data_IF_551186996299
#
_entry.id   IF_551186996299
#
_cell.length_a   1.000
_cell.length_b   1.000
_cell.length_c   1.000
_cell.angle_alpha   90.00
_cell.angle_beta   90.00
_cell.angle_gamma   90.00
#
_symmetry.space_group_name_H-M   'P 1'
#
loop_
_entity.id
_entity.type
_entity.pdbx_description
1 polymer ?
#
# COMPACT_ATOMS: atom_id res chain seq x y z
N UNK A 1 -42.32 -49.76 -40.52
CA UNK A 1 -42.97 -49.82 -39.63
C UNK A 1 -44.62 -50.11 -38.72
N UNK A 2 -45.16 -50.82 -39.91
CA UNK A 2 -46.97 -50.96 -39.38
C UNK A 2 -46.88 -52.27 -38.55
N UNK A 3 -45.87 -53.40 -38.86
CA UNK A 3 -46.10 -54.55 -38.04
C UNK A 3 -46.00 -54.55 -36.33
N UNK A 4 -45.46 -53.91 -35.97
CA UNK A 4 -45.11 -53.53 -34.41
C UNK A 4 -46.38 -52.98 -33.76
N UNK A 5 -47.14 -52.20 -34.47
CA UNK A 5 -48.67 -51.67 -33.98
C UNK A 5 -49.76 -52.47 -33.70
N UNK A 6 -49.30 -53.70 -34.96
CA UNK A 6 -51.06 -54.26 -34.81
C UNK A 6 -50.54 -55.24 -33.75
N UNK A 7 -49.19 -55.90 -33.50
CA UNK A 7 -49.22 -57.01 -32.42
C UNK A 7 -49.42 -56.62 -30.48
N UNK A 8 -49.03 -54.96 -30.58
CA UNK A 8 -49.23 -54.30 -29.65
C UNK A 8 -50.71 -54.49 -29.37
N UNK A 9 -51.55 -53.83 -30.56
CA UNK A 9 -52.99 -53.69 -30.87
C UNK A 9 -53.95 -54.84 -30.22
N UNK A 10 -53.20 -56.33 -30.98
CA UNK A 10 -54.06 -57.06 -30.57
C UNK A 10 -53.58 -57.86 -29.44
N UNK A 11 -52.64 -57.44 -28.48
CA UNK A 11 -52.01 -57.93 -26.99
C UNK A 11 -53.12 -57.01 -26.08
N UNK A 12 -53.29 -55.59 -26.86
CA UNK A 12 -54.21 -54.51 -26.07
C UNK A 12 -56.09 -55.28 -26.24
N UNK A 13 -56.50 -55.71 -26.86
CA UNK A 13 -57.48 -56.24 -27.21
C UNK A 13 -57.82 -57.27 -26.44
N UNK A 14 -56.91 -58.10 -26.11
CA UNK A 14 -56.76 -59.16 -24.96
C UNK A 14 -57.03 -58.94 -23.76
N UNK A 15 -56.85 -57.80 -23.22
CA UNK A 15 -57.15 -56.96 -22.26
C UNK A 15 -58.78 -56.96 -21.57
N UNK A 16 -59.48 -57.03 -22.83
CA UNK A 16 -61.16 -56.27 -23.08
C UNK A 16 -61.84 -57.98 -23.13
N UNK A 17 -61.37 -58.44 -23.14
CA UNK A 17 -62.17 -60.15 -23.58
C UNK A 17 -62.58 -60.49 -22.09
N UNK A 18 -62.65 -59.92 -21.30
CA UNK A 18 -63.17 -60.55 -19.82
C UNK A 18 -64.69 -60.61 -19.91
N UNK A 19 -65.60 -60.89 -20.73
CA UNK A 19 -67.16 -60.83 -20.53
C UNK A 19 -67.45 -61.19 -22.31
N UNK A 20 -67.26 -62.25 -22.40
CA UNK A 20 -68.01 -63.46 -23.55
C UNK A 20 -67.18 -63.89 -24.46
N UNK A 21 -66.78 -65.42 -24.12
CA UNK A 21 -66.47 -66.55 -24.83
C UNK A 21 -67.24 -66.41 -25.92
N UNK A 22 -67.56 -66.15 -26.91
CA UNK A 22 -68.67 -66.69 -28.18
C UNK A 22 -67.57 -67.75 -28.76
N UNK A 23 -67.53 -68.78 -29.13
CA UNK A 23 -67.04 -69.95 -29.31
C UNK A 23 -66.57 -69.68 -30.77
N UNK A 24 -65.16 -69.71 -31.19
CA UNK A 24 -64.67 -69.71 -32.53
C UNK A 24 -65.53 -69.75 -33.60
N UNK A 25 -65.40 -71.40 -33.01
CA UNK A 25 -66.02 -72.26 -34.08
C UNK A 25 -67.64 -73.21 -34.21
N UNK A 26 -68.48 -73.06 -34.57
CA UNK A 26 -69.84 -73.79 -34.26
C UNK A 26 -69.97 -74.72 -35.69
N UNK A 27 -70.61 -75.72 -35.07
CA UNK A 27 -71.26 -76.80 -36.76
C UNK A 27 -71.59 -75.81 -37.87
N UNK A 28 -72.13 -74.86 -37.73
CA UNK A 28 -73.14 -74.05 -38.52
C UNK A 28 -71.61 -72.86 -39.33
N UNK A 29 -70.89 -72.57 -38.82
CA UNK A 29 -69.87 -71.81 -39.89
C UNK A 29 -68.29 -72.43 -40.09
N UNK A 30 -68.25 -73.45 -39.72
CA UNK A 30 -66.74 -74.29 -39.76
C UNK A 30 -65.89 -74.30 -40.64
N UNK A 31 -66.84 -74.34 -41.95
CA UNK A 31 -65.78 -73.77 -43.21
C UNK A 31 -65.50 -72.61 -43.53
N UNK A 32 -66.05 -71.49 -42.48
CA UNK A 32 -65.81 -70.29 -42.48
C UNK A 32 -64.47 -70.27 -41.72
N UNK A 33 -65.15 -70.70 -40.14
CA UNK A 33 -64.12 -70.24 -38.96
C UNK A 33 -62.52 -71.01 -39.69
N UNK A 34 -62.54 -72.28 -40.23
CA UNK A 34 -61.21 -72.94 -40.96
C UNK A 34 -60.51 -72.23 -42.26
N UNK A 35 -61.45 -71.40 -42.70
CA UNK A 35 -60.88 -70.58 -43.67
C UNK A 35 -60.31 -69.33 -43.20
N UNK A 36 -60.52 -68.69 -42.00
CA UNK A 36 -60.21 -67.95 -41.24
C UNK A 36 -59.28 -68.35 -40.62
N UNK A 37 -58.58 -69.46 -39.46
CA UNK A 37 -57.91 -69.98 -38.95
C UNK A 37 -56.57 -70.19 -40.13
N UNK A 38 -57.10 -70.58 -41.20
CA UNK A 38 -55.87 -70.87 -42.56
C UNK A 38 -54.93 -69.61 -42.37
N UNK A 39 -55.65 -68.27 -42.83
CA UNK A 39 -55.11 -67.12 -43.03
C UNK A 39 -54.20 -66.81 -41.83
N UNK A 40 -54.62 -66.66 -40.44
CA UNK A 40 -54.49 -66.26 -39.63
C UNK A 40 -52.97 -67.48 -39.34
N UNK A 41 -53.32 -68.57 -39.55
CA UNK A 41 -51.86 -69.54 -38.99
C UNK A 41 -50.61 -69.17 -39.98
N UNK A 42 -51.34 -68.73 -41.65
CA UNK A 42 -49.92 -68.86 -42.69
C UNK A 42 -49.51 -66.99 -42.11
N UNK A 43 -50.47 -66.07 -41.78
CA UNK A 43 -49.28 -64.97 -41.18
C UNK A 43 -48.37 -64.85 -40.33
N UNK A 44 -48.75 -66.10 -39.18
CA UNK A 44 -47.57 -67.04 -38.33
C UNK A 44 -46.59 -67.42 -39.14
N UNK A 45 -46.40 -67.68 -40.14
CA UNK A 45 -45.69 -68.62 -41.26
C UNK A 45 -45.75 -70.14 -40.96
N UNK A 46 -47.07 -70.46 -40.42
CA UNK A 46 -47.31 -71.81 -40.23
C UNK A 46 -48.44 -72.10 -41.22
N UNK A 47 -48.08 -73.40 -41.72
CA UNK A 47 -48.59 -73.76 -43.19
C UNK A 47 -50.05 -74.28 -42.81
N UNK A 48 -51.44 -73.85 -43.55
CA UNK A 48 -52.15 -74.44 -42.92
C UNK A 48 -52.84 -75.07 -43.29
N UNK A 49 -53.94 -76.51 -42.37
CA UNK A 49 -54.57 -77.26 -42.57
C UNK A 49 -55.55 -77.35 -43.48
N UNK A 50 -55.30 -77.48 -44.66
CA UNK A 50 -56.45 -77.65 -45.40
C UNK A 50 -57.30 -79.03 -45.25
N UNK A 51 -58.26 -78.92 -44.67
CA UNK A 51 -59.63 -79.83 -44.69
C UNK A 51 -60.64 -79.83 -45.49
N UNK A 52 -60.08 -80.61 -47.14
CA UNK A 52 -61.39 -80.56 -47.82
C UNK A 52 -62.50 -82.03 -46.91
N UNK A 53 -63.85 -81.45 -46.86
CA UNK A 53 -64.93 -82.16 -46.62
C UNK A 53 -64.82 -83.84 -47.21
N UNK A 54 -64.34 -83.92 -48.20
CA UNK A 54 -64.59 -85.25 -49.13
C UNK A 54 -63.21 -86.12 -48.90
N UNK A 55 -62.25 -85.58 -48.01
CA UNK A 55 -61.04 -86.15 -47.64
C UNK A 55 -61.43 -86.97 -46.08
N UNK A 56 -62.81 -86.99 -45.34
CA UNK A 56 -62.52 -87.93 -44.18
C UNK A 56 -63.50 -88.73 -44.56
N UNK A 57 -63.33 -89.74 -46.02
CA UNK A 57 -64.21 -90.72 -45.82
C UNK A 57 -63.00 -92.10 -45.64
N UNK A 58 -62.13 -91.99 -44.49
CA UNK A 58 -61.13 -92.81 -44.19
C UNK A 58 -60.46 -92.46 -42.68
N UNK A 59 -60.21 -93.70 -41.83
CA UNK A 59 -59.74 -93.19 -40.35
C UNK A 59 -57.93 -93.12 -40.88
N UNK A 60 -57.39 -93.27 -41.64
CA UNK A 60 -55.94 -92.87 -42.45
C UNK A 60 -55.68 -91.43 -42.69
N UNK A 61 -56.90 -90.79 -43.54
CA UNK A 61 -57.23 -89.26 -43.73
C UNK A 61 -57.18 -88.66 -42.42
N UNK A 62 -58.20 -89.17 -41.79
CA UNK A 62 -58.17 -88.64 -40.26
C UNK A 62 -56.89 -88.21 -39.30
N UNK A 63 -56.41 -89.17 -39.61
CA UNK A 63 -55.19 -89.55 -38.56
C UNK A 63 -54.37 -88.22 -39.14
N UNK A 64 -53.87 -88.09 -40.69
CA UNK A 64 -52.70 -87.54 -41.31
C UNK A 64 -53.38 -86.09 -40.83
N UNK A 65 -54.81 -85.10 -40.87
CA UNK A 65 -55.41 -84.13 -40.80
C UNK A 65 -54.86 -83.78 -39.06
N UNK A 66 -55.24 -84.37 -37.85
CA UNK A 66 -54.74 -84.79 -36.87
C UNK A 66 -53.74 -84.30 -36.73
N UNK A 67 -52.77 -85.12 -37.26
CA UNK A 67 -51.44 -84.65 -37.41
C UNK A 67 -51.20 -83.34 -37.46
N UNK A 68 -51.36 -83.30 -38.60
CA UNK A 68 -51.14 -81.64 -39.28
C UNK A 68 -51.76 -80.40 -38.29
N UNK A 69 -52.68 -80.84 -38.23
CA UNK A 69 -53.35 -79.59 -36.77
C UNK A 69 -52.23 -80.09 -35.21
N UNK A 70 -51.77 -80.92 -35.23
CA UNK A 70 -51.02 -80.90 -34.14
C UNK A 70 -49.63 -80.33 -33.91
N UNK A 71 -48.91 -80.59 -35.40
CA UNK A 71 -47.90 -79.69 -36.16
C UNK A 71 -48.19 -78.15 -35.41
N UNK A 72 -49.33 -77.82 -35.94
CA UNK A 72 -49.29 -76.07 -36.56
C UNK A 72 -50.19 -75.98 -34.95
N UNK A 73 -50.51 -76.43 -34.11
CA UNK A 73 -50.74 -75.84 -32.62
C UNK A 73 -49.34 -75.89 -32.38
N UNK A 74 -48.59 -76.77 -32.64
CA UNK A 74 -47.40 -76.90 -31.98
C UNK A 74 -46.54 -75.75 -32.37
N UNK A 75 -46.14 -75.60 -33.37
CA UNK A 75 -45.40 -74.50 -34.09
C UNK A 75 -46.06 -73.02 -33.40
N UNK A 76 -47.36 -72.52 -33.00
CA UNK A 76 -47.67 -71.61 -32.72
C UNK A 76 -47.19 -71.54 -31.09
N UNK A 77 -47.60 -72.87 -30.30
CA UNK A 77 -47.68 -72.65 -28.95
C UNK A 77 -45.89 -72.44 -28.59
N UNK A 78 -45.23 -73.25 -29.23
CA UNK A 78 -43.95 -72.70 -29.73
C UNK A 78 -42.88 -71.49 -30.11
N UNK A 79 -43.72 -71.01 -31.06
CA UNK A 79 -43.71 -69.29 -31.57
C UNK A 79 -43.80 -68.30 -30.84
N UNK A 80 -45.39 -68.55 -29.66
CA UNK A 80 -45.67 -68.08 -28.20
C UNK A 80 -44.57 -68.04 -27.42
N UNK A 81 -44.35 -69.31 -27.28
CA UNK A 81 -43.36 -69.24 -25.81
C UNK A 81 -41.87 -68.17 -26.31
N UNK A 82 -41.43 -68.84 -27.49
CA UNK A 82 -40.17 -67.62 -27.99
C UNK A 82 -40.58 -66.43 -27.99
N UNK A 83 -41.81 -65.76 -28.61
CA UNK A 83 -42.01 -64.35 -28.35
C UNK A 83 -41.88 -63.91 -26.74
N UNK A 84 -42.88 -64.74 -26.10
CA UNK A 84 -42.95 -64.49 -24.34
C UNK A 84 -40.97 -64.42 -24.13
N UNK A 85 -41.00 -65.27 -24.56
CA UNK A 85 -38.94 -65.12 -23.90
C UNK A 85 -38.62 -63.81 -24.27
N UNK A 86 -38.49 -63.42 -25.38
CA UNK A 86 -38.00 -61.95 -26.07
C UNK A 86 -38.61 -60.42 -25.91
N UNK A 87 -39.59 -60.56 -25.39
CA UNK A 87 -40.64 -59.61 -25.04
C UNK A 87 -39.77 -59.58 -23.40
N UNK A 88 -39.82 -60.70 -22.85
CA UNK A 88 -39.34 -60.48 -21.04
C UNK A 88 -38.20 -60.11 -20.95
N UNK A 89 -37.30 -60.34 -22.19
CA UNK A 89 -35.94 -59.66 -22.27
C UNK A 89 -35.62 -58.95 -22.91
N UNK A 90 -36.21 -58.08 -23.50
CA UNK A 90 -36.35 -56.63 -24.32
C UNK A 90 -36.81 -55.76 -23.03
N UNK A 91 -38.07 -56.56 -22.34
CA UNK A 91 -38.38 -55.30 -20.82
C UNK A 91 -37.29 -55.17 -20.21
N UNK A 92 -36.69 -56.26 -19.94
CA UNK A 92 -35.47 -56.05 -18.65
C UNK A 92 -34.95 -55.56 -19.24
N UNK A 93 -34.29 -55.43 -20.65
CA UNK A 93 -33.25 -54.33 -20.84
C UNK A 93 -33.19 -53.00 -20.78
N UNK A 94 -35.09 -52.89 -21.07
CA UNK A 94 -35.87 -51.54 -21.15
C UNK A 94 -35.64 -50.62 -19.71
N UNK A 95 -35.68 -51.54 -18.99
CA UNK A 95 -36.10 -51.44 -17.34
C UNK A 95 -34.48 -50.97 -17.02
N UNK A 96 -33.62 -51.96 -17.31
CA UNK A 96 -32.46 -51.27 -17.18
C UNK A 96 -31.99 -49.93 -18.05
N UNK A 97 -32.19 -49.69 -19.23
CA UNK A 97 -31.34 -49.00 -19.92
C UNK A 97 -32.37 -47.37 -18.83
N UNK A 98 -33.49 -47.74 -18.56
CA UNK A 98 -34.08 -46.28 -18.35
C UNK A 98 -34.19 -46.17 -16.76
N UNK A 99 -33.21 -46.80 -15.94
CA UNK A 99 -32.70 -46.51 -14.70
C UNK A 99 -31.82 -46.58 -15.10
N UNK A 100 -30.34 -46.45 -15.57
CA UNK A 100 -29.06 -46.01 -16.33
C UNK A 100 -29.19 -44.76 -16.99
N UNK A 101 -30.22 -44.30 -17.46
CA UNK A 101 -30.44 -43.07 -17.59
C UNK A 101 -31.13 -41.76 -16.53
N UNK A 102 -31.80 -42.96 -15.87
CA UNK A 102 -32.20 -41.53 -14.99
C UNK A 102 -31.21 -41.53 -13.76
N UNK A 103 -30.21 -42.35 -13.49
CA UNK A 103 -28.93 -42.29 -12.87
C UNK A 103 -28.52 -41.21 -13.63
N UNK A 104 -27.91 -41.34 -14.92
CA UNK A 104 -27.21 -40.19 -15.54
C UNK A 104 -27.82 -39.05 -15.38
N UNK A 105 -28.52 -38.61 -15.51
CA UNK A 105 -29.78 -37.65 -15.55
C UNK A 105 -29.29 -37.09 -13.97
N UNK A 106 -29.33 -37.34 -13.10
CA UNK A 106 -29.48 -37.14 -11.75
C UNK A 106 -27.64 -36.73 -11.49
N UNK A 107 -26.97 -37.93 -12.10
CA UNK A 107 -25.36 -37.47 -11.67
C UNK A 107 -25.00 -35.30 -12.72
N UNK A 108 -25.40 -35.77 -14.18
CA UNK A 108 -25.38 -34.73 -14.93
C UNK A 108 -25.87 -33.57 -13.99
N UNK A 109 -27.13 -33.70 -13.12
CA UNK A 109 -27.62 -32.16 -12.07
C UNK A 109 -26.72 -31.97 -11.10
N UNK A 110 -26.60 -33.12 -10.58
CA UNK A 110 -25.23 -32.97 -9.37
C UNK A 110 -24.13 -32.21 -10.17
N UNK A 111 -23.61 -32.41 -10.80
CA UNK A 111 -22.10 -32.15 -11.78
C UNK A 111 -22.26 -29.99 -12.26
N UNK A 112 -23.89 -30.25 -12.52
CA UNK A 112 -24.39 -28.75 -12.80
C UNK A 112 -24.26 -27.77 -11.97
N UNK A 113 -25.38 -28.60 -10.68
CA UNK A 113 -24.59 -27.76 -9.53
C UNK A 113 -23.74 -27.70 -8.99
N UNK A 114 -22.90 -28.75 -8.78
CA UNK A 114 -21.53 -28.63 -8.36
C UNK A 114 -20.31 -27.21 -9.31
N UNK A 115 -20.54 -27.19 -10.49
CA UNK A 115 -19.93 -26.12 -11.38
C UNK A 115 -20.62 -24.66 -11.12
N UNK A 116 -21.99 -24.70 -10.68
CA UNK A 116 -22.87 -23.00 -10.27
C UNK A 116 -21.92 -23.16 -9.06
N UNK A 117 -21.93 -23.64 -8.14
CA UNK A 117 -21.24 -23.47 -6.83
C UNK A 117 -19.39 -22.86 -7.08
N UNK A 118 -19.00 -23.80 -8.05
CA UNK A 118 -17.24 -23.59 -8.42
C UNK A 118 -17.35 -22.13 -9.00
N UNK A 119 -18.36 -21.73 -9.61
CA UNK A 119 -18.58 -20.36 -10.61
C UNK A 119 -18.77 -19.04 -9.32
N UNK A 120 -19.86 -19.61 -8.73
CA UNK A 120 -20.32 -18.66 -7.83
C UNK A 120 -18.96 -18.36 -6.81
N UNK A 121 -18.34 -18.78 -6.08
CA UNK A 121 -16.81 -19.07 -5.57
C UNK A 121 -16.11 -18.08 -6.24
N UNK A 122 -15.63 -19.03 -7.23
CA UNK A 122 -14.57 -17.90 -8.38
C UNK A 122 -15.04 -16.74 -8.30
N UNK A 123 -16.22 -16.30 -8.62
CA UNK A 123 -16.52 -14.71 -8.72
C UNK A 123 -16.21 -14.18 -7.22
N UNK A 124 -16.86 -14.46 -6.33
CA UNK A 124 -16.42 -14.27 -4.99
C UNK A 124 -14.68 -13.78 -4.67
N UNK A 125 -14.39 -15.08 -4.99
CA UNK A 125 -12.71 -14.81 -4.62
C UNK A 125 -12.26 -13.65 -5.97
N UNK A 126 -12.41 -13.65 -6.92
CA UNK A 126 -11.87 -12.46 -8.02
C UNK A 126 -12.38 -11.39 -7.71
N UNK A 127 -13.53 -11.04 -6.86
CA UNK A 127 -13.77 -9.58 -6.26
C UNK A 127 -13.01 -9.43 -4.89
N UNK A 128 -12.47 -10.35 -4.34
CA UNK A 128 -11.99 -10.18 -3.34
C UNK A 128 -10.61 -9.57 -3.56
N UNK A 129 -10.33 -10.69 -4.21
CA UNK A 129 -8.56 -9.94 -4.89
C UNK A 129 -8.53 -8.56 -5.37
N UNK A 130 -9.89 -8.36 -6.18
CA UNK A 130 -10.04 -6.92 -6.62
C UNK A 130 -9.48 -6.44 -5.79
N UNK A 131 -10.31 -6.42 -4.55
CA UNK A 131 -11.08 -5.21 -3.35
C UNK A 131 -9.12 -5.02 -2.75
N UNK A 132 -8.64 -6.59 -2.52
CA UNK A 132 -7.86 -6.05 -1.98
C UNK A 132 -5.88 -5.55 -2.85
N UNK A 133 -6.25 -6.38 -3.96
CA UNK A 133 -5.50 -5.24 -4.82
C UNK A 133 -5.61 -3.58 -4.85
N UNK A 134 -6.98 -3.09 -4.90
CA UNK A 134 -7.51 -1.38 -4.42
C UNK A 134 -6.56 -1.26 -3.15
N UNK A 135 -6.86 -1.78 -2.05
CA UNK A 135 -6.31 -1.66 -0.82
C UNK A 135 -4.93 -1.26 -0.93
N UNK A 136 -3.83 -2.46 -1.55
CA UNK A 136 -2.71 -2.70 -1.22
C UNK A 136 -1.80 -1.52 -2.40
N UNK A 137 -2.52 -1.15 -3.24
CA UNK A 137 -2.39 -0.06 -4.17
C UNK A 137 -2.73 1.20 -3.19
N UNK A 138 -3.54 1.55 -2.57
CA UNK A 138 -3.72 2.74 -1.94
C UNK A 138 -2.50 2.97 -0.52
N UNK A 139 -2.51 1.71 0.22
CA UNK A 139 -1.42 1.92 1.21
C UNK A 139 0.13 2.26 0.79
N UNK A 140 0.15 1.34 -0.06
CA UNK A 140 1.43 1.77 -1.23
C UNK A 140 1.83 3.18 -2.01
N UNK A 141 0.79 4.31 -2.42
CA UNK A 141 0.72 5.24 -2.41
C UNK A 141 1.08 6.01 -0.80
N UNK A 142 0.13 5.53 0.16
CA UNK A 142 0.61 6.33 1.46
C UNK A 142 1.82 5.93 1.58
N UNK A 143 2.14 5.14 1.93
CA UNK A 143 4.07 4.80 2.02
C UNK A 143 4.68 5.41 1.35
N UNK A 144 4.58 5.43 0.23
CA UNK A 144 5.55 6.49 -0.88
C UNK A 144 5.81 8.15 -0.41
N UNK A 145 4.12 8.38 -0.02
CA UNK A 145 4.22 9.90 0.49
C UNK A 145 4.63 10.29 1.92
N UNK A 146 4.25 9.01 2.40
CA UNK A 146 5.31 9.15 3.94
C UNK A 146 7.03 9.20 3.87
N UNK A 147 7.07 8.45 3.16
CA UNK A 147 8.52 8.18 2.69
C UNK A 147 9.37 9.71 2.12
N UNK A 148 8.60 10.58 1.51
CA UNK A 148 8.69 11.31 1.00
C UNK A 148 9.27 12.64 1.88
N UNK A 149 8.06 12.75 2.60
CA UNK A 149 7.62 13.55 3.83
C UNK A 149 8.81 13.64 4.91
N UNK A 150 8.81 12.38 5.26
CA UNK A 150 10.03 11.98 6.14
C UNK A 150 11.42 12.30 5.37
N UNK A 151 11.94 12.43 4.31
CA UNK A 151 12.93 12.82 3.40
C UNK A 151 13.41 14.62 3.55
N UNK A 152 11.96 14.66 2.96
CA UNK A 152 11.76 16.03 2.92
C UNK A 152 11.92 16.91 4.86
N UNK A 153 11.28 16.16 5.79
CA UNK A 153 11.55 17.01 7.13
C UNK A 153 13.38 16.49 7.65
N UNK A 154 13.53 15.43 7.10
CA UNK A 154 15.59 15.22 7.23
C UNK A 154 16.15 16.18 6.85
N UNK A 155 15.69 16.68 5.68
CA UNK A 155 16.58 17.65 4.96
C UNK A 155 16.16 19.66 5.43
N UNK A 156 15.08 19.14 6.33
CA UNK A 156 15.33 20.50 7.20
C UNK A 156 15.63 21.00 7.97
N UNK A 157 15.70 19.58 8.73
CA UNK A 157 16.37 19.58 10.00
C UNK A 157 17.99 19.56 9.60
N UNK A 158 18.85 19.03 8.85
CA UNK A 158 19.96 18.76 8.23
C UNK A 158 20.43 20.45 8.42
N UNK A 159 19.41 21.37 7.43
CA UNK A 159 19.70 22.70 7.19
C UNK A 159 19.41 23.85 8.46
N UNK A 160 18.54 23.31 9.31
CA UNK A 160 18.51 23.97 10.73
C UNK A 160 19.49 23.58 11.44
N UNK A 161 20.19 22.52 11.45
CA UNK A 161 21.52 22.16 11.96
C UNK A 161 22.50 23.03 11.75
N UNK A 162 22.97 22.88 10.29
CA UNK A 162 23.81 23.80 10.19
C UNK A 162 23.46 25.03 10.10
N UNK A 163 22.20 25.90 9.99
CA UNK A 163 22.36 27.40 10.46
C UNK A 163 22.35 27.74 11.74
N UNK A 164 22.05 26.77 12.93
CA UNK A 164 22.13 27.07 14.31
C UNK A 164 23.81 27.03 14.24
N UNK A 165 24.01 25.68 14.10
CA UNK A 165 26.02 25.41 14.08
C UNK A 165 26.54 27.12 13.44
N UNK A 166 26.42 27.68 12.60
CA UNK A 166 26.58 28.95 11.69
C UNK A 166 26.38 30.17 12.89
N UNK A 167 25.25 30.04 13.19
CA UNK A 167 24.68 31.30 14.54
C UNK A 167 25.54 30.50 15.84
N UNK A 168 25.94 29.38 15.92
CA UNK A 168 26.41 29.04 17.30
C UNK A 168 28.13 29.67 17.35
N UNK A 169 28.84 29.62 15.66
CA UNK A 169 29.59 30.36 15.29
C UNK A 169 30.14 31.58 15.09
N UNK A 170 29.37 32.01 14.69
CA UNK A 170 28.98 34.00 15.16
C UNK A 170 29.49 34.13 16.35
N UNK A 171 28.20 33.56 16.92
CA UNK A 171 28.15 34.18 18.64
C UNK A 171 29.46 34.00 19.32
N UNK A 172 29.84 32.80 18.77
CA UNK A 172 31.33 32.22 19.88
C UNK A 172 32.47 33.62 19.48
N UNK A 173 32.56 33.63 17.97
CA UNK A 173 33.62 35.00 17.63
C UNK A 173 33.45 35.88 18.01
N UNK A 174 32.10 36.90 17.96
CA UNK A 174 31.44 38.03 18.88
C UNK A 174 31.85 37.60 20.38
N UNK A 175 32.06 37.00 21.24
CA UNK A 175 32.15 36.51 22.26
C UNK A 175 33.42 36.79 22.97
N UNK A 176 33.99 36.47 21.52
CA UNK A 176 35.83 36.39 21.81
C UNK A 176 36.12 37.71 21.50
N UNK A 177 35.49 38.26 20.61
CA UNK A 177 35.97 39.76 20.05
C UNK A 177 35.51 40.72 21.04
N UNK A 178 34.52 40.56 21.84
CA UNK A 178 33.82 41.38 23.18
C UNK A 178 34.72 41.36 24.12
N UNK A 179 35.25 40.32 24.78
CA UNK A 179 36.31 39.20 25.92
C UNK A 179 37.90 40.43 25.28
N UNK A 180 38.03 40.18 23.82
CA UNK A 180 39.50 40.67 23.71
C UNK A 180 39.35 42.78 23.75
N UNK A 181 38.33 43.18 23.55
CA UNK A 181 37.96 44.33 23.83
C UNK A 181 38.01 44.61 25.25
N UNK A 182 37.61 44.34 25.79
CA UNK A 182 36.97 44.21 27.45
C UNK A 182 38.55 44.07 27.80
N UNK A 183 39.57 43.24 27.81
CA UNK A 183 40.32 42.78 28.06
C UNK A 183 41.77 44.12 27.43
N UNK A 184 41.55 45.01 26.35
CA UNK A 184 41.92 45.82 26.08
C UNK A 184 42.01 47.35 26.71
N UNK A 185 40.24 47.08 26.87
CA UNK A 185 39.99 48.07 27.89
C UNK A 185 40.13 48.36 29.60
N UNK A 186 40.44 46.66 29.86
CA UNK A 186 40.57 46.75 31.36
C UNK A 186 42.12 47.03 30.91
N UNK A 187 43.00 46.72 30.61
CA UNK A 187 44.50 46.94 30.41
C UNK A 187 45.00 48.13 30.03
N UNK A 188 44.26 48.81 29.82
CA UNK A 188 44.38 50.59 29.15
C UNK A 188 43.56 51.32 30.17
N UNK A 189 42.51 51.09 31.25
CA UNK A 189 41.65 51.62 32.00
C UNK A 189 42.64 51.53 33.67
N UNK A 190 43.45 53.24 33.08
CA UNK A 190 43.79 53.81 34.30
C UNK A 190 42.17 54.49 34.88
N UNK A 191 42.13 53.86 36.36
CA UNK A 191 41.19 54.69 36.94
C UNK A 191 41.51 56.46 37.24
N UNK A 192 40.10 57.30 37.01
CA UNK A 192 40.00 58.61 36.90
C UNK A 192 40.96 58.88 37.68
N UNK A 193 40.98 58.65 38.97
CA UNK A 193 41.22 58.82 40.64
C UNK A 193 43.02 59.21 40.13
N UNK A 194 43.67 57.62 39.71
CA UNK A 194 44.82 57.79 39.28
C UNK A 194 45.62 58.63 38.43
N UNK A 195 44.72 58.83 37.34
CA UNK A 195 45.47 59.51 36.09
C UNK A 195 45.13 60.96 36.70
N UNK A 196 44.47 60.96 37.51
CA UNK A 196 44.13 62.85 37.97
C UNK A 196 45.64 63.02 38.81
N UNK A 197 45.92 61.56 39.88
CA UNK A 197 46.88 61.79 40.78
C UNK A 197 48.23 62.05 40.01
N UNK A 198 48.28 61.14 39.00
CA UNK A 198 49.28 61.51 38.06
C UNK A 198 49.81 62.75 37.60
N UNK A 199 48.90 63.11 37.28
CA UNK A 199 48.68 64.35 36.41
C UNK A 199 49.00 65.90 37.53
N UNK A 200 48.47 65.48 39.03
CA UNK A 200 48.32 66.27 39.87
C UNK A 200 50.20 66.05 40.56
N UNK A 201 50.03 64.77 40.37
CA UNK A 201 51.90 64.75 41.34
C UNK A 201 52.98 65.21 40.00
N UNK A 202 52.72 65.17 38.43
CA UNK A 202 53.55 66.30 37.14
C UNK A 202 53.99 67.60 37.69
N UNK A 203 52.19 68.19 38.08
CA UNK A 203 51.95 69.49 37.93
C UNK A 203 52.64 70.35 39.48
N UNK A 204 52.96 69.04 40.67
CA UNK A 204 53.69 69.83 41.81
C UNK A 204 54.86 69.85 41.68
N UNK A 205 55.49 68.50 41.09
CA UNK A 205 57.15 68.79 40.65
C UNK A 205 57.68 70.04 39.43
N UNK A 206 56.43 70.08 38.61
CA UNK A 206 56.65 71.63 38.09
C UNK A 206 56.58 72.72 39.00
N UNK A 207 55.74 72.74 39.64
CA UNK A 207 55.41 73.93 40.41
C UNK A 207 56.66 73.93 41.22
N UNK A 208 57.17 72.88 42.07
CA UNK A 208 58.67 73.03 42.99
C UNK A 208 59.82 73.33 42.08
N UNK A 209 59.90 72.88 40.78
CA UNK A 209 61.00 73.36 39.80
C UNK A 209 60.62 74.87 39.87
N UNK A 210 59.90 75.82 39.48
CA UNK A 210 59.49 77.06 39.47
C UNK A 210 59.56 77.86 40.63
N UNK A 211 59.06 77.22 41.66
CA UNK A 211 59.43 77.83 43.13
C UNK A 211 61.01 77.83 43.72
N UNK A 212 61.89 76.40 42.98
CA UNK A 212 63.55 77.01 43.03
C UNK A 212 64.08 77.65 42.00
N UNK A 213 63.25 77.72 40.81
CA UNK A 213 64.12 78.74 40.09
C UNK A 213 64.19 80.33 40.05
N UNK A 214 62.47 80.48 40.83
CA UNK A 214 62.51 81.89 41.17
C UNK A 214 63.26 82.53 42.67
N UNK A 215 63.49 81.80 43.92
CA UNK A 215 64.35 81.45 44.50
C UNK A 215 65.85 81.54 44.18
N UNK A 216 66.10 81.29 43.63
CA UNK A 216 67.60 81.30 42.32
C UNK A 216 67.64 82.68 42.16
N UNK A 217 66.63 83.25 41.43
CA UNK A 217 66.59 84.50 40.84
C UNK A 217 66.32 85.69 42.17
N UNK A 218 65.68 85.47 43.05
CA UNK A 218 65.64 86.43 44.40
C UNK A 218 66.80 86.65 44.68
N UNK A 219 67.77 85.29 45.14
CA UNK A 219 68.98 85.48 45.72
C UNK A 219 70.07 85.95 44.57
N UNK A 220 70.35 85.71 43.02
CA UNK A 220 70.53 86.83 42.81
C UNK A 220 70.47 87.82 42.55
N UNK A 221 69.09 88.39 42.41
CA UNK A 221 68.58 89.68 42.78
C UNK A 221 69.31 90.24 43.94
N UNK A 222 69.48 89.80 44.80
CA UNK A 222 69.76 90.04 46.19
C UNK A 222 71.65 89.96 46.33
N UNK A 223 71.98 89.55 45.55
CA UNK A 223 73.77 89.49 45.51
C UNK A 223 74.30 91.08 44.57
N UNK A 224 73.00 91.41 43.02
CA UNK A 224 72.99 92.47 42.22
C UNK A 224 72.84 93.51 43.56
N UNK A 225 72.07 93.70 43.86
CA UNK A 225 71.52 94.82 45.07
C UNK A 225 72.43 95.26 45.91
N UNK A 226 73.10 93.88 46.32
CA UNK A 226 74.19 94.33 47.36
C UNK A 226 75.81 94.72 46.47
N UNK A 227 75.77 94.40 45.64
CA UNK A 227 76.95 94.29 44.66
C UNK A 227 76.95 95.82 44.09
N UNK A 228 75.74 96.40 44.10
CA UNK A 228 74.78 98.28 43.70
C UNK A 228 75.17 98.74 44.68
N UNK A 229 75.00 98.31 46.09
CA UNK A 229 75.72 99.23 47.19
C UNK A 229 76.91 99.42 47.85
N UNK A 230 77.67 97.92 47.18
CA UNK A 230 79.15 98.19 47.61
C UNK A 230 79.61 99.15 46.75
N UNK A 231 79.46 99.13 45.39
CA UNK A 231 79.85 100.20 44.15
C UNK A 231 79.16 101.34 44.44
N UNK A 232 77.85 102.00 45.23
CA UNK A 232 77.68 103.12 45.47
C UNK A 232 78.65 103.74 46.63
N UNK A 233 78.78 102.62 47.84
CA UNK A 233 79.77 103.01 48.82
C UNK A 233 81.32 103.30 48.37
N UNK A 234 81.93 102.42 47.44
CA UNK A 234 82.73 102.52 47.06
C UNK A 234 82.91 104.20 46.51
N UNK A 235 81.49 104.58 45.67
CA UNK A 235 81.71 105.66 44.87
C UNK A 235 81.16 107.10 45.61
N UNK A 236 80.71 106.87 46.61
CA UNK A 236 80.91 107.48 48.41
C UNK A 236 81.92 107.81 48.45
N UNK A 237 82.94 107.10 49.23
CA UNK A 237 84.33 107.14 49.36
C UNK A 237 85.17 107.39 48.06
N UNK A 238 85.11 107.49 47.20
CA UNK A 238 85.62 108.29 45.96
C UNK A 238 85.16 109.57 45.83
N UNK A 239 83.81 109.94 46.22
CA UNK A 239 83.44 111.24 46.61
C UNK A 239 84.40 112.06 47.44
N UNK A 240 83.83 111.75 48.60
CA UNK A 240 84.59 111.70 49.92
C UNK A 240 86.41 112.25 49.84
N UNK A 241 86.62 111.54 48.87
CA UNK A 241 88.25 111.60 48.88
C UNK A 241 88.51 112.14 47.86
N UNK A 242 87.42 112.75 47.19
CA UNK A 242 87.67 114.31 45.80
C UNK A 242 87.69 115.48 46.46
N UNK A 243 86.07 115.56 47.47
CA UNK A 243 85.83 116.31 48.20
C UNK A 243 87.51 116.51 49.22
N UNK A 244 88.05 115.68 50.04
CA UNK A 244 89.41 116.04 50.60
C UNK A 244 90.29 116.44 50.06
N UNK A 245 90.37 116.24 48.93
CA UNK A 245 91.27 116.23 48.14
C UNK A 245 90.79 117.95 47.54
N UNK A 246 89.91 118.31 47.55
CA UNK A 246 89.84 119.79 46.92
C UNK A 246 89.86 120.57 48.38
N UNK A 247 89.56 120.04 49.60
CA UNK A 247 90.23 120.38 50.76
C UNK A 247 91.43 120.81 50.85
N UNK A 248 92.39 119.96 51.13
CA UNK A 248 93.76 120.05 50.75
C UNK A 248 94.41 120.41 49.63
N UNK A 249 93.89 121.42 48.46
CA UNK A 249 93.97 122.06 47.14
C UNK A 249 93.58 123.54 47.68
N UNK A 250 93.20 123.94 47.95
CA UNK A 250 92.79 125.80 48.52
C UNK A 250 92.50 126.36 47.61
N UNK A 251 91.07 125.33 46.32
CA UNK A 251 90.48 126.75 45.72
C UNK A 251 88.84 126.53 46.44
N UNK A 252 88.63 128.06 46.92
CA UNK A 252 87.40 128.55 47.05
C UNK A 252 86.80 129.31 46.40
N UNK A 253 85.28 129.37 45.72
CA UNK A 253 84.91 130.34 45.13
C UNK A 253 83.37 130.07 45.78
N UNK A 254 82.60 131.21 46.50
CA UNK A 254 81.61 131.19 46.89
C UNK A 254 80.59 131.35 45.34
N UNK A 255 79.26 131.24 45.42
CA UNK A 255 77.98 132.14 45.42
C UNK A 255 76.70 131.32 45.05
N UNK A 256 75.49 131.38 46.15
CA UNK A 256 74.45 131.73 46.03
C UNK A 256 73.55 131.23 45.44
N UNK A 257 72.34 129.98 46.09
CA UNK A 257 71.56 130.61 46.49
C UNK A 257 70.71 129.21 47.30
#
# INVERSE_FOLDING_TARGET
MSAARSFKAALAMRRNFGSQEKCFCTTSNLEESLSTLAEELESFGISPVKIDNNTIESVESLKEVSAKLMNAFWKLIHNHRMLMKSHNELNDSYSRISNDNSNLKNHVKRLKEELQKKQDALSQTQERERRLKVQYDAISRDLKREKNETTKLKKQLLSKDSQHEHELRRIMQNSLKLREQLQKSTGTYTPRDKAMQKLQTDHEKEVVLYKQTIRRLEENNRLMLQEINDLKDSLSLHSTAIDLQMEASGMWTDTDL
#
